data_IF_505516556781
#
_entry.id   IF_505516556781
#
_cell.length_a   1.000
_cell.length_b   1.000
_cell.length_c   1.000
_cell.angle_alpha   90.00
_cell.angle_beta   90.00
_cell.angle_gamma   90.00
#
_symmetry.space_group_name_H-M   'P 1'
#
loop_
_entity.id
_entity.type
_entity.pdbx_description
1 polymer ?
#
# COMPACT_ATOMS: atom_id res chain seq x y z
N UNK A 1 14.25 -0.48 8.31
CA UNK A 1 14.09 -0.49 9.66
C UNK A 1 13.14 -0.28 10.44
N UNK A 2 12.30 -0.96 11.65
CA UNK A 2 11.00 -0.52 11.89
C UNK A 2 11.38 0.13 12.73
N UNK A 3 10.72 1.48 13.32
CA UNK A 3 10.49 2.44 13.31
C UNK A 3 9.56 2.06 15.27
N UNK A 4 10.47 1.70 15.95
CA UNK A 4 10.03 1.64 17.43
C UNK A 4 9.24 3.34 17.80
N UNK A 5 8.35 3.34 18.11
CA UNK A 5 7.76 4.44 18.62
C UNK A 5 7.81 3.92 20.50
N UNK A 6 8.55 4.44 21.11
CA UNK A 6 8.65 4.48 22.64
C UNK A 6 8.32 5.82 23.26
N UNK A 7 7.28 6.04 23.27
CA UNK A 7 5.83 6.58 24.51
C UNK A 7 6.41 5.85 25.48
N UNK A 8 6.48 6.35 26.86
CA UNK A 8 6.58 5.56 27.86
C UNK A 8 4.72 5.15 28.19
N UNK A 9 4.71 3.73 28.23
CA UNK A 9 3.22 2.70 28.01
C UNK A 9 2.38 3.16 28.95
N UNK A 10 2.93 4.02 30.43
CA UNK A 10 2.28 4.04 31.43
C UNK A 10 1.87 5.46 31.66
N UNK A 11 2.32 6.50 31.11
CA UNK A 11 1.60 7.71 31.13
C UNK A 11 -0.06 7.68 30.20
N UNK A 12 0.31 7.36 28.89
CA UNK A 12 -0.76 7.58 28.05
C UNK A 12 -2.01 6.35 28.82
N UNK A 13 -1.93 5.29 29.50
CA UNK A 13 -2.88 4.79 30.28
C UNK A 13 -3.34 5.01 31.06
N UNK A 14 -3.06 5.96 31.93
CA UNK A 14 -3.77 7.10 32.85
C UNK A 14 -4.78 7.89 32.35
N UNK A 15 -4.56 8.39 31.19
CA UNK A 15 -5.71 9.82 30.17
C UNK A 15 -6.60 9.23 29.82
N UNK A 16 -6.04 8.18 29.45
CA UNK A 16 -7.38 7.55 28.36
C UNK A 16 -8.75 6.77 29.13
N UNK A 17 -8.49 6.74 30.51
CA UNK A 17 -9.35 6.21 31.49
C UNK A 17 -10.58 7.27 31.73
N UNK A 18 -10.15 8.79 31.34
CA UNK A 18 -11.27 9.90 31.52
C UNK A 18 -12.07 10.41 30.45
N UNK A 19 -12.44 9.27 29.53
CA UNK A 19 -13.22 9.61 28.82
C UNK A 19 -14.63 8.36 28.52
N UNK A 20 -15.71 8.83 28.57
CA UNK A 20 -16.56 8.15 28.98
C UNK A 20 -17.34 7.25 27.67
N UNK A 21 -16.28 6.68 26.57
CA UNK A 21 -16.12 6.25 25.32
C UNK A 21 -15.63 4.37 25.79
N UNK A 22 -16.59 3.59 25.54
CA UNK A 22 -16.30 2.02 25.47
C UNK A 22 -14.53 2.27 24.36
N UNK A 23 -13.55 1.13 24.93
CA UNK A 23 -12.28 1.57 24.44
C UNK A 23 -12.66 1.19 22.43
N UNK A 24 -13.56 0.92 22.44
CA UNK A 24 -14.01 0.17 20.95
C UNK A 24 -14.74 1.73 20.02
N UNK A 25 -15.20 2.89 21.13
CA UNK A 25 -15.88 3.79 20.35
C UNK A 25 -14.57 4.79 20.43
N UNK A 26 -13.80 5.23 21.43
CA UNK A 26 -12.43 5.90 21.20
C UNK A 26 -11.73 5.64 19.89
N UNK A 27 -11.29 4.64 19.74
CA UNK A 27 -10.33 4.24 18.27
C UNK A 27 -11.51 4.65 17.09
N UNK A 28 -12.64 4.86 16.72
CA UNK A 28 -13.69 5.14 15.87
C UNK A 28 -13.63 7.08 15.92
N UNK A 29 -13.49 7.83 17.11
CA UNK A 29 -13.43 8.99 17.10
C UNK A 29 -12.15 9.88 16.73
N UNK A 30 -11.84 10.41 15.39
CA UNK A 30 -10.69 10.63 15.62
C UNK A 30 -10.60 12.14 15.78
N UNK A 31 -11.30 12.29 16.32
CA UNK A 31 -11.29 14.24 17.33
C UNK A 31 -10.96 13.85 18.64
N UNK A 32 -11.21 12.49 19.11
CA UNK A 32 -10.81 12.14 20.34
C UNK A 32 -9.61 11.37 20.56
N UNK A 33 -8.98 11.10 19.73
CA UNK A 33 -7.82 10.48 19.52
C UNK A 33 -6.74 11.63 19.36
N UNK A 34 -6.81 12.95 18.54
CA UNK A 34 -6.68 14.11 18.72
C UNK A 34 -6.08 14.45 20.04
N UNK A 35 -6.95 14.74 20.51
CA UNK A 35 -7.22 14.95 22.20
C UNK A 35 -6.12 14.37 22.82
N UNK A 36 -6.41 13.14 22.96
CA UNK A 36 -5.74 11.99 24.19
C UNK A 36 -4.01 12.70 23.66
N UNK A 37 -3.40 12.38 21.89
CA UNK A 37 -2.38 12.83 22.02
C UNK A 37 -2.43 14.56 22.68
N UNK A 38 -2.88 15.46 22.17
CA UNK A 38 -2.88 16.40 22.80
C UNK A 38 -2.44 16.62 24.06
N UNK A 39 -2.96 16.13 25.17
CA UNK A 39 -2.99 15.80 26.51
C UNK A 39 -1.50 15.16 26.53
N UNK A 40 -1.02 13.86 25.50
CA UNK A 40 -0.23 13.27 25.96
C UNK A 40 1.05 13.97 25.93
N UNK A 41 0.95 14.78 24.67
CA UNK A 41 2.53 15.98 24.59
C UNK A 41 2.27 16.64 25.56
N UNK A 42 1.21 17.57 25.86
CA UNK A 42 1.27 18.57 27.29
C UNK A 42 1.40 17.82 28.62
N UNK A 43 1.63 16.15 28.55
CA UNK A 43 2.16 16.14 29.79
C UNK A 43 3.65 16.50 30.36
N UNK A 44 3.71 16.92 31.25
CA UNK A 44 5.22 17.26 31.47
C UNK A 44 6.22 16.10 31.78
N UNK A 45 5.73 14.94 32.10
CA UNK A 45 6.78 13.79 32.37
C UNK A 45 6.71 13.25 30.41
N UNK A 46 6.48 13.43 29.51
CA UNK A 46 6.36 13.32 28.06
C UNK A 46 8.15 13.95 27.64
N UNK A 47 8.26 14.60 28.00
CA UNK A 47 9.19 15.70 27.32
C UNK A 47 9.49 16.33 26.01
N UNK A 48 10.16 15.97 25.47
CA UNK A 48 10.39 16.11 23.70
C UNK A 48 9.63 15.18 22.87
N UNK A 49 8.71 15.48 22.45
CA UNK A 49 8.09 14.74 21.13
C UNK A 49 8.64 15.19 20.07
N UNK A 50 8.66 14.35 18.99
CA UNK A 50 9.04 14.40 17.61
C UNK A 50 7.95 13.29 16.80
N UNK A 51 7.22 13.38 16.19
CA UNK A 51 6.08 13.15 15.28
C UNK A 51 6.45 13.32 13.66
N UNK A 52 6.76 12.05 13.42
CA UNK A 52 7.14 11.82 11.87
C UNK A 52 5.89 11.65 11.12
N UNK A 53 5.84 12.52 10.03
CA UNK A 53 4.04 11.91 8.81
C UNK A 53 5.41 11.89 7.65
N UNK A 54 4.90 10.48 7.34
CA UNK A 54 5.96 10.10 6.03
C UNK A 54 4.56 10.37 5.00
N UNK A 55 5.14 10.30 3.81
CA UNK A 55 4.23 10.38 2.70
C UNK A 55 3.01 11.07 2.73
N UNK A 56 2.99 12.51 3.24
CA UNK A 56 1.63 12.73 3.21
C UNK A 56 0.48 13.22 1.76
N UNK A 57 1.25 12.60 0.37
CA UNK A 57 0.86 12.74 -1.01
C UNK A 57 0.30 11.26 -1.17
N UNK A 58 0.05 10.18 -0.17
CA UNK A 58 -0.67 9.18 -0.16
C UNK A 58 -1.85 9.28 0.69
N UNK A 59 -2.07 10.53 1.16
CA UNK A 59 -3.46 10.80 1.82
C UNK A 59 -4.71 10.60 0.91
N UNK A 60 -5.77 10.07 1.48
CA UNK A 60 -7.19 10.51 0.91
C UNK A 60 -7.25 11.98 1.18
N UNK A 61 -7.81 12.74 0.17
CA UNK A 61 -7.82 14.20 -0.16
C UNK A 61 -8.86 14.75 1.10
N UNK A 62 -10.01 14.12 1.50
CA UNK A 62 -10.66 14.24 2.51
C UNK A 62 -9.61 14.30 3.78
N UNK A 63 -9.10 13.27 4.12
CA UNK A 63 -8.45 13.04 5.45
C UNK A 63 -7.33 13.93 5.69
N UNK A 64 -6.67 13.99 4.32
CA UNK A 64 -5.38 14.92 4.65
C UNK A 64 -5.79 16.48 5.06
N UNK A 65 -7.28 17.11 4.48
CA UNK A 65 -7.35 18.41 5.35
C UNK A 65 -7.48 17.81 6.20
N UNK A 66 -8.60 17.28 7.05
CA UNK A 66 -8.62 17.26 8.52
C UNK A 66 -7.19 16.90 9.15
N UNK A 67 -6.23 16.13 8.51
CA UNK A 67 -5.03 15.91 9.06
C UNK A 67 -4.84 17.22 9.31
N UNK A 68 -3.90 18.07 7.96
CA UNK A 68 -3.09 19.38 8.39
C UNK A 68 -4.02 20.49 9.06
N UNK A 69 -5.29 20.60 9.31
CA UNK A 69 -6.16 21.34 10.23
C UNK A 69 -5.56 21.16 11.97
N UNK A 70 -5.54 19.87 12.23
CA UNK A 70 -5.43 18.92 13.67
C UNK A 70 -4.06 19.33 13.78
N UNK A 71 -2.88 19.59 12.63
CA UNK A 71 -1.82 19.35 12.99
C UNK A 71 -1.39 21.29 12.81
N UNK A 72 -2.18 22.17 12.35
CA UNK A 72 -2.20 23.05 12.40
C UNK A 72 -2.45 24.13 14.19
N UNK A 73 -3.45 23.70 14.43
CA UNK A 73 -4.46 23.31 15.32
C UNK A 73 -2.97 23.38 16.67
N UNK A 74 -2.67 22.29 16.68
CA UNK A 74 -1.77 21.81 17.43
C UNK A 74 -0.39 22.74 17.84
N UNK A 75 -0.10 23.19 16.76
CA UNK A 75 1.12 23.71 16.51
C UNK A 75 1.11 25.37 17.01
N UNK A 76 -0.29 26.05 16.45
CA UNK A 76 -0.32 27.44 16.73
C UNK A 76 -1.13 27.35 18.12
N UNK A 77 -1.88 26.75 19.05
CA UNK A 77 -2.86 26.82 20.22
C UNK A 77 -2.09 26.21 20.89
N UNK A 78 -0.77 25.47 20.59
CA UNK A 78 -0.40 25.38 22.50
C UNK A 78 0.91 26.31 22.52
N UNK A 79 0.72 27.50 23.01
CA UNK A 79 1.70 28.42 23.61
C UNK A 79 2.09 28.29 24.57
N UNK A 80 2.04 26.98 25.89
CA UNK A 80 2.08 26.33 26.57
C UNK A 80 3.50 25.38 26.55
N UNK A 81 3.24 24.92 25.43
CA UNK A 81 4.40 23.81 24.70
C UNK A 81 5.89 24.30 23.78
N UNK A 82 6.05 25.54 23.78
CA UNK A 82 6.78 26.07 23.20
C UNK A 82 8.47 25.42 23.05
N UNK A 83 8.75 24.38 22.06
CA UNK A 83 9.79 23.62 21.58
C UNK A 83 9.47 21.94 22.40
N UNK A 84 8.28 21.28 23.14
CA UNK A 84 8.56 20.33 23.41
C UNK A 84 7.71 19.66 21.90
N UNK A 85 7.28 19.65 21.07
CA UNK A 85 6.51 18.98 19.83
C UNK A 85 7.25 19.84 18.90
N UNK A 86 7.80 18.74 17.90
CA UNK A 86 8.47 18.61 16.50
C UNK A 86 7.77 17.80 15.84
N UNK A 87 7.33 18.27 14.29
CA UNK A 87 6.77 18.01 13.39
C UNK A 87 8.18 17.43 12.35
N UNK A 88 7.91 16.36 11.96
CA UNK A 88 8.69 16.01 10.46
C UNK A 88 7.97 15.51 9.65
N UNK A 89 7.27 16.65 8.44
CA UNK A 89 6.42 16.01 7.25
C UNK A 89 7.50 15.49 5.67
N UNK A 90 7.07 14.57 5.00
CA UNK A 90 7.40 14.60 4.07
C UNK A 90 6.22 14.40 3.11
N UNK A 91 6.55 14.50 1.79
CA UNK A 91 5.58 14.89 0.85
C UNK A 91 5.91 14.74 -0.81
N UNK A 92 5.54 14.25 -1.76
CA UNK A 92 6.00 15.05 -3.09
C UNK A 92 5.02 16.67 -2.86
N UNK A 93 5.80 17.37 -3.33
CA UNK A 93 5.51 18.89 -3.83
C UNK A 93 4.35 18.99 -5.04
N UNK A 94 3.12 18.21 -4.97
CA UNK A 94 2.17 18.60 -6.01
C UNK A 94 0.89 19.74 -4.74
N UNK A 95 0.97 20.29 -6.07
CA UNK A 95 0.03 22.00 -5.88
C UNK A 95 -1.12 21.69 -5.01
N UNK A 96 -1.79 20.70 -4.77
CA UNK A 96 -2.85 20.45 -3.79
C UNK A 96 -2.27 20.26 -2.20
N UNK A 97 -1.07 20.01 -1.79
CA UNK A 97 -0.77 19.33 -0.96
C UNK A 97 -0.04 20.69 -0.21
N UNK A 98 1.20 21.31 -1.16
CA UNK A 98 1.84 22.68 -0.93
C UNK A 98 0.64 23.71 -0.56
N UNK A 99 -0.54 23.89 -1.64
CA UNK A 99 -1.11 24.74 -0.92
C UNK A 99 -2.14 24.71 0.44
N UNK A 100 -2.52 23.56 0.27
CA UNK A 100 -2.92 23.38 1.96
C UNK A 100 -1.70 23.45 2.92
N UNK A 101 -0.67 23.46 2.92
CA UNK A 101 0.37 23.69 3.65
C UNK A 101 0.99 25.04 4.13
N UNK A 102 0.51 25.98 3.42
CA UNK A 102 0.74 27.58 3.32
C UNK A 102 1.14 28.47 3.96
N UNK A 103 0.04 28.04 5.30
CA UNK A 103 0.56 28.66 6.31
C UNK A 103 1.29 28.05 7.06
N UNK A 104 1.65 26.50 7.26
CA UNK A 104 2.94 26.23 7.66
C UNK A 104 4.28 26.11 7.32
N UNK A 105 3.88 26.40 5.94
CA UNK A 105 5.38 26.41 5.28
C UNK A 105 5.59 28.14 5.30
N UNK A 106 5.04 28.93 5.19
CA UNK A 106 5.38 30.64 5.65
C UNK A 106 6.18 30.62 7.19
N UNK A 107 5.80 29.86 7.92
CA UNK A 107 6.09 29.88 10.05
C UNK A 107 7.57 28.83 10.23
N UNK A 108 7.75 28.27 9.23
CA UNK A 108 8.52 26.51 9.31
C UNK A 108 8.91 26.10 7.85
N UNK A 109 10.60 25.73 8.03
CA UNK A 109 11.34 25.21 7.23
C UNK A 109 11.09 24.42 6.35
N UNK A 110 11.04 24.82 5.25
CA UNK A 110 11.08 23.65 3.94
C UNK A 110 12.08 23.28 3.65
N UNK A 111 12.49 21.75 3.55
CA UNK A 111 13.55 21.32 2.90
C UNK A 111 13.53 20.01 1.48
N UNK A 112 13.41 21.85 0.28
CA UNK A 112 13.02 20.82 -1.02
C UNK A 112 14.23 19.29 -0.99
N UNK A 113 13.84 18.43 -1.52
CA UNK A 113 14.62 17.57 -2.18
C UNK A 113 14.18 17.53 -3.50
N UNK A 114 15.44 18.06 -4.59
CA UNK A 114 15.25 17.97 -5.99
C UNK A 114 15.35 16.58 -6.63
N UNK A 115 14.25 15.89 -7.08
CA UNK A 115 14.11 14.70 -7.45
C UNK A 115 14.40 14.15 -8.70
N UNK A 116 13.72 15.64 -9.29
CA UNK A 116 14.04 15.62 -11.29
C UNK A 116 15.40 16.89 -11.49
N UNK A 117 15.34 17.43 -10.60
CA UNK A 117 16.32 18.86 -11.20
C UNK A 117 17.57 18.71 -11.27
N UNK A 118 18.24 17.75 -10.11
CA UNK A 118 19.46 17.09 -10.00
C UNK A 118 19.88 15.32 -10.64
N UNK A 119 19.33 15.72 -11.65
CA UNK A 119 19.38 14.23 -12.47
C UNK A 119 21.06 13.56 -12.29
N UNK A 120 22.08 14.45 -12.58
CA UNK A 120 23.48 13.85 -12.35
C UNK A 120 24.12 13.46 -10.81
N UNK A 121 23.61 14.31 -10.12
CA UNK A 121 23.90 13.88 -8.36
C UNK A 121 23.39 12.68 -7.79
N UNK A 122 21.88 12.78 -8.51
CA UNK A 122 21.04 11.39 -7.93
C UNK A 122 21.36 10.24 -8.68
N UNK A 123 21.91 10.51 -9.61
CA UNK A 123 22.94 9.53 -10.83
C UNK A 123 24.24 8.78 -10.51
N UNK A 124 25.13 9.52 -9.53
CA UNK A 124 26.37 8.91 -8.92
C UNK A 124 25.67 8.81 -7.72
N UNK A 125 24.94 8.90 -6.83
CA UNK A 125 24.07 8.19 -5.74
C UNK A 125 23.84 7.24 -5.67
N UNK A 126 23.23 6.79 -6.65
CA UNK A 126 22.65 5.42 -7.59
C UNK A 126 23.49 4.58 -7.87
N UNK A 127 24.67 5.05 -8.55
CA UNK A 127 25.91 4.61 -8.48
C UNK A 127 26.21 4.01 -7.37
N UNK A 128 26.96 4.31 -6.34
CA UNK A 128 26.87 3.86 -5.10
C UNK A 128 26.03 2.80 -4.36
N UNK A 129 24.94 2.97 -4.54
CA UNK A 129 24.09 1.76 -4.22
C UNK A 129 24.41 0.62 -4.82
N UNK A 130 24.35 0.77 -6.19
CA UNK A 130 24.55 -0.19 -7.01
C UNK A 130 26.20 -1.05 -6.68
N UNK A 131 27.03 -0.27 -6.84
CA UNK A 131 28.76 -0.39 -6.06
C UNK A 131 28.11 -1.51 -4.83
N UNK A 132 27.17 -0.93 -3.78
CA UNK A 132 27.24 -1.19 -2.45
C UNK A 132 26.42 -3.38 -3.07
N UNK A 133 25.36 -3.01 -3.72
CA UNK A 133 24.45 -3.78 -3.95
C UNK A 133 25.19 -4.92 -4.57
N UNK A 134 26.50 -4.52 -5.38
CA UNK A 134 27.34 -5.72 -6.07
C UNK A 134 28.37 -6.07 -5.50
N UNK A 135 28.46 -5.33 -4.67
CA UNK A 135 29.40 -6.05 -3.65
C UNK A 135 28.72 -7.28 -3.10
N UNK A 136 27.62 -6.97 -2.38
CA UNK A 136 26.61 -8.12 -1.61
C UNK A 136 26.49 -9.74 -2.44
N UNK A 137 26.08 -9.08 -3.59
CA UNK A 137 25.77 -9.89 -4.87
C UNK A 137 26.99 -10.74 -5.10
N UNK A 138 28.42 -10.50 -5.47
CA UNK A 138 29.09 -10.80 -5.77
C UNK A 138 29.46 -12.55 -4.72
N UNK A 139 29.45 -11.35 -2.98
CA UNK A 139 29.97 -12.82 -2.69
C UNK A 139 28.74 -13.86 -2.46
N UNK A 140 27.56 -13.15 -2.03
CA UNK A 140 26.17 -14.51 -2.20
C UNK A 140 26.71 -14.90 -3.75
N UNK A 141 26.74 -14.92 -4.34
CA UNK A 141 27.01 -15.67 -5.17
C UNK A 141 28.55 -16.41 -6.42
N UNK A 142 29.54 -16.08 -5.03
CA UNK A 142 31.18 -16.17 -6.12
C UNK A 142 31.30 -15.62 -6.74
N UNK A 143 30.92 -14.17 -7.73
CA UNK A 143 31.47 -13.99 -9.25
C UNK A 143 32.78 -13.38 -9.06
N UNK A 144 33.98 -13.88 -9.81
CA UNK A 144 35.10 -13.46 -10.04
C UNK A 144 35.11 -11.89 -10.10
N UNK A 145 36.36 -11.53 -10.08
CA UNK A 145 36.36 -9.80 -9.92
C UNK A 145 36.20 -9.04 -11.23
N UNK A 146 36.57 -10.18 -12.58
CA UNK A 146 36.09 -9.28 -13.46
C UNK A 146 34.37 -9.53 -13.81
N UNK A 147 34.23 -10.67 -13.71
CA UNK A 147 32.49 -10.70 -14.05
C UNK A 147 31.64 -9.77 -12.71
N UNK A 148 32.08 -9.17 -11.84
CA UNK A 148 31.92 -8.36 -11.17
C UNK A 148 31.56 -7.28 -11.54
N UNK A 149 32.86 -6.70 -12.24
CA UNK A 149 33.05 -5.52 -12.69
C UNK A 149 32.40 -5.25 -13.49
N UNK A 150 32.34 -5.98 -14.92
CA UNK A 150 31.43 -6.05 -16.15
C UNK A 150 30.21 -5.94 -15.68
N UNK A 151 29.25 -6.49 -14.92
CA UNK A 151 28.27 -6.86 -14.32
C UNK A 151 27.58 -4.99 -13.78
N UNK A 152 28.61 -4.67 -12.79
CA UNK A 152 28.66 -3.37 -12.20
C UNK A 152 28.35 -2.46 -13.51
N UNK A 153 29.63 -2.22 -14.15
CA UNK A 153 29.97 -1.49 -15.52
C UNK A 153 28.39 -1.42 -16.17
N UNK A 154 28.08 -2.52 -16.74
CA UNK A 154 26.48 -2.59 -17.42
C UNK A 154 25.67 -1.79 -16.58
N UNK A 155 24.94 -2.50 -15.28
CA UNK A 155 23.78 -1.40 -14.57
C UNK A 155 24.27 -0.28 -14.37
N UNK A 156 25.42 0.25 -14.08
CA UNK A 156 25.74 1.67 -14.59
C UNK A 156 25.70 2.56 -15.67
N UNK A 157 25.50 1.88 -16.87
CA UNK A 157 24.88 2.38 -18.20
C UNK A 157 23.55 2.59 -18.63
N UNK A 158 22.57 1.64 -17.69
CA UNK A 158 21.40 1.76 -17.68
C UNK A 158 20.96 3.44 -17.39
N UNK A 159 19.86 3.95 -18.42
CA UNK A 159 19.22 5.06 -17.94
C UNK A 159 18.15 4.95 -17.01
N UNK A 160 17.43 5.80 -16.89
CA UNK A 160 16.11 6.49 -15.46
C UNK A 160 16.38 5.62 -14.25
N UNK A 161 17.43 5.30 -14.03
CA UNK A 161 17.14 4.43 -12.32
C UNK A 161 17.03 4.96 -11.20
N UNK A 162 16.39 4.60 -10.77
CA UNK A 162 16.19 5.02 -9.22
C UNK A 162 16.23 4.08 -8.46
N UNK A 163 16.10 4.39 -6.83
CA UNK A 163 16.69 3.60 -5.82
C UNK A 163 15.55 2.19 -6.13
N UNK A 164 14.53 2.52 -6.05
CA UNK A 164 13.40 1.08 -6.30
C UNK A 164 13.69 0.30 -7.44
N UNK A 165 14.59 0.27 -8.90
CA UNK A 165 15.10 0.15 -9.93
C UNK A 165 15.58 -0.69 -9.37
N UNK A 166 16.91 0.04 -8.60
CA UNK A 166 17.99 -0.78 -8.16
C UNK A 166 17.48 -2.23 -7.04
N UNK A 167 16.72 -1.45 -6.33
CA UNK A 167 16.29 -2.58 -5.71
C UNK A 167 15.25 -3.56 -5.99
N UNK A 168 14.28 -3.74 -7.44
CA UNK A 168 13.97 -5.05 -7.98
C UNK A 168 14.79 -5.21 -8.85
N UNK A 169 16.16 -4.79 -9.66
CA UNK A 169 17.06 -5.58 -10.64
C UNK A 169 17.90 -6.27 -9.48
N UNK A 170 18.02 -6.09 -8.50
CA UNK A 170 18.77 -6.96 -7.41
C UNK A 170 17.91 -8.12 -6.85
N UNK A 171 16.74 -7.55 -6.77
CA UNK A 171 15.90 -8.64 -5.94
C UNK A 171 16.09 -10.23 -7.40
N UNK A 172 15.63 -9.62 -8.64
CA UNK A 172 15.49 -10.76 -9.23
C UNK A 172 17.06 -11.34 -9.48
N UNK A 173 18.10 -10.46 -9.56
CA UNK A 173 19.44 -10.57 -9.90
C UNK A 173 19.79 -11.74 -8.46
N UNK A 174 19.28 -11.76 -7.33
CA UNK A 174 19.72 -12.62 -6.47
C UNK A 174 18.86 -13.91 -6.63
N UNK A 175 17.87 -13.72 -6.96
CA UNK A 175 16.91 -15.33 -7.42
C UNK A 175 17.35 -16.20 -8.98
N UNK A 176 17.63 -15.07 -9.94
CA UNK A 176 18.08 -15.82 -11.13
C UNK A 176 19.27 -16.43 -11.45
N UNK A 177 19.18 -17.93 -11.69
CA UNK A 177 20.38 -18.57 -11.87
C UNK A 177 21.50 -18.61 -12.93
N UNK A 178 22.18 -17.03 -13.20
CA UNK A 178 22.39 -17.03 -14.41
C UNK A 178 23.92 -17.42 -14.71
N UNK A 179 24.54 -17.72 -16.22
CA UNK A 179 25.58 -18.43 -16.08
C UNK A 179 26.69 -17.25 -16.50
N UNK A 180 27.77 -17.97 -15.07
CA UNK A 180 28.85 -17.07 -14.24
C UNK A 180 30.07 -17.14 -15.56
N UNK A 181 29.75 -16.49 -16.58
CA UNK A 181 30.60 -16.07 -17.41
C UNK A 181 30.39 -14.73 -18.57
N UNK A 182 31.05 -14.16 -19.02
CA UNK A 182 30.70 -12.99 -19.77
C UNK A 182 29.82 -12.62 -20.33
N UNK A 183 29.46 -13.89 -21.53
CA UNK A 183 28.19 -14.04 -22.27
C UNK A 183 26.88 -14.29 -21.58
N UNK A 184 27.28 -15.21 -20.07
CA UNK A 184 25.84 -15.40 -19.62
C UNK A 184 25.58 -13.94 -18.56
N UNK A 185 26.36 -13.34 -18.34
CA UNK A 185 26.07 -11.58 -17.44
C UNK A 185 25.41 -11.21 -18.95
N UNK A 186 25.89 -11.33 -20.21
CA UNK A 186 25.37 -9.95 -21.11
C UNK A 186 24.11 -10.45 -21.43
N UNK A 187 23.52 -11.89 -21.08
CA UNK A 187 22.30 -12.83 -21.76
C UNK A 187 21.66 -12.41 -20.54
N UNK A 188 22.07 -12.01 -19.55
CA UNK A 188 20.96 -11.83 -18.60
C UNK A 188 20.98 -10.30 -17.95
N UNK A 189 21.65 -9.32 -18.31
CA UNK A 189 21.93 -7.53 -18.49
C UNK A 189 20.42 -7.16 -19.55
N UNK A 190 20.53 -8.48 -20.95
CA UNK A 190 20.02 -7.56 -22.03
C UNK A 190 18.14 -7.83 -21.46
N UNK A 191 17.80 -8.64 -20.68
CA UNK A 191 16.88 -9.37 -20.11
C UNK A 191 16.09 -8.03 -18.45
N UNK A 192 17.20 -7.52 -18.31
CA UNK A 192 16.89 -6.47 -17.19
C UNK A 192 16.43 -5.25 -17.67
N UNK A 193 14.95 -4.78 -17.04
CA UNK A 193 14.55 -3.72 -17.08
C UNK A 193 15.24 -1.96 -17.38
N UNK A 194 14.94 -1.73 -18.23
CA UNK A 194 15.37 -0.21 -18.50
C UNK A 194 15.05 0.87 -17.45
N UNK A 195 13.66 0.91 -17.09
CA UNK A 195 13.40 1.90 -16.32
C UNK A 195 12.03 0.83 -15.48
N UNK A 196 11.70 1.81 -14.44
CA UNK A 196 10.95 1.75 -13.12
C UNK A 196 9.76 0.89 -13.82
N UNK A 197 9.09 1.14 -14.62
CA UNK A 197 7.83 0.60 -15.72
C UNK A 197 7.87 -0.55 -16.20
N UNK A 198 9.18 -0.58 -16.85
CA UNK A 198 9.81 -1.97 -17.28
C UNK A 198 9.88 -2.87 -16.17
N UNK A 199 9.90 -2.65 -15.48
CA UNK A 199 10.22 -3.70 -14.20
C UNK A 199 9.11 -4.41 -13.50
N UNK A 200 8.46 -3.33 -13.58
CA UNK A 200 6.75 -3.62 -12.82
C UNK A 200 6.18 -4.55 -14.20
N UNK A 201 6.41 -4.30 -15.55
CA UNK A 201 5.52 -5.03 -16.45
C UNK A 201 6.27 -6.32 -16.70
N UNK A 202 7.86 -6.55 -15.84
CA UNK A 202 8.09 -7.81 -16.34
C UNK A 202 7.93 -8.74 -14.91
N UNK A 203 7.78 -7.71 -13.76
CA UNK A 203 7.09 -8.97 -12.67
C UNK A 203 5.58 -9.26 -12.70
N UNK A 204 4.68 -8.27 -13.44
CA UNK A 204 2.83 -8.94 -13.55
C UNK A 204 3.12 -10.28 -14.99
N UNK A 205 4.27 -9.84 -16.23
CA UNK A 205 4.07 -10.73 -16.87
C UNK A 205 4.53 -12.37 -16.42
N UNK A 206 5.01 -12.47 -15.58
CA UNK A 206 4.95 -13.95 -15.16
C UNK A 206 3.52 -14.42 -14.70
N UNK A 207 2.59 -13.09 -14.32
CA UNK A 207 1.30 -14.23 -14.21
C UNK A 207 0.84 -14.31 -15.47
N UNK A 208 1.10 -14.50 -16.61
CA UNK A 208 0.62 -14.78 -17.89
C UNK A 208 -1.05 -14.08 -18.24
N UNK A 209 -1.20 -13.04 -18.01
CA UNK A 209 -2.33 -12.52 -17.99
C UNK A 209 -3.36 -13.05 -17.29
N UNK A 210 -3.23 -13.76 -15.93
CA UNK A 210 -4.09 -14.34 -14.97
C UNK A 210 -5.34 -13.64 -14.66
N UNK A 211 -6.87 -13.81 -14.55
CA UNK A 211 -7.76 -12.78 -14.32
C UNK A 211 -7.88 -12.60 -13.08
N UNK A 212 -7.04 -13.90 -12.21
CA UNK A 212 -7.20 -13.30 -10.86
C UNK A 212 -6.13 -12.30 -10.60
N UNK A 213 -4.93 -12.19 -11.24
CA UNK A 213 -4.12 -10.87 -11.21
C UNK A 213 -4.73 -9.67 -10.97
N UNK A 214 -5.55 -9.93 -12.04
CA UNK A 214 -6.04 -8.57 -12.62
C UNK A 214 -6.86 -8.24 -11.25
N UNK A 215 -7.80 -9.03 -10.99
CA UNK A 215 -8.99 -9.24 -10.07
C UNK A 215 -8.70 -8.78 -8.59
N UNK A 216 -7.30 -8.93 -8.44
CA UNK A 216 -6.33 -8.94 -7.39
C UNK A 216 -5.84 -7.47 -7.22
N UNK A 217 -5.40 -7.03 -8.16
CA UNK A 217 -4.43 -5.64 -8.27
C UNK A 217 -5.83 -4.52 -8.25
N UNK A 218 -6.90 -4.57 -8.61
CA UNK A 218 -8.34 -4.06 -9.03
C UNK A 218 -8.89 -3.63 -7.69
N UNK A 219 -8.75 -4.60 -6.82
CA UNK A 219 -8.87 -4.44 -5.47
C UNK A 219 -8.02 -3.72 -4.59
N UNK A 220 -7.09 -4.22 -4.70
CA UNK A 220 -6.11 -2.93 -4.25
C UNK A 220 -6.50 -1.53 -4.22
N UNK A 221 -6.10 -1.20 -5.69
CA UNK A 221 -6.21 -0.19 -6.25
C UNK A 221 -7.49 0.39 -5.68
N UNK A 222 -8.73 0.34 -5.44
CA UNK A 222 -10.12 0.33 -4.77
C UNK A 222 -10.35 0.55 -3.78
N UNK A 223 -9.51 -0.14 -3.02
CA UNK A 223 -10.19 -0.47 -1.89
C UNK A 223 -9.73 0.60 -0.35
N UNK A 224 -10.87 1.16 -0.10
CA UNK A 224 -11.01 2.29 1.17
C UNK A 224 -9.61 2.40 2.16
N UNK A 225 -9.38 0.92 2.40
CA UNK A 225 -7.78 0.79 3.06
C UNK A 225 -7.36 -0.43 3.05
N UNK A 226 -6.35 -1.15 3.56
CA UNK A 226 -5.39 -2.08 3.04
C UNK A 226 -6.20 -3.32 3.88
N UNK A 227 -6.52 -4.08 2.18
CA UNK A 227 -7.44 -5.19 3.15
C UNK A 227 -6.43 -6.41 4.04
N UNK A 228 -6.79 -7.07 4.99
CA UNK A 228 -6.11 -8.09 5.64
C UNK A 228 -6.19 -9.21 4.22
N UNK A 229 -4.79 -10.43 4.68
CA UNK A 229 -5.22 -11.57 3.72
C UNK A 229 -6.54 -12.19 3.90
N UNK A 230 -6.74 -12.64 5.08
CA UNK A 230 -8.34 -13.05 5.06
C UNK A 230 -9.41 -12.08 4.37
N UNK A 231 -9.27 -11.40 4.40
CA UNK A 231 -10.25 -10.05 3.59
C UNK A 231 -9.97 -10.58 1.98
N UNK A 232 -8.87 -10.22 1.65
CA UNK A 232 -8.94 -10.31 -0.03
C UNK A 232 -9.01 -11.80 -0.59
N UNK A 233 -8.56 -12.98 0.58
CA UNK A 233 -9.07 -14.50 0.23
C UNK A 233 -10.49 -14.42 -0.23
N UNK A 234 -11.22 -14.17 0.64
CA UNK A 234 -12.76 -14.07 0.75
C UNK A 234 -13.21 -12.89 -0.80
N UNK A 235 -12.52 -11.74 -1.20
CA UNK A 235 -12.91 -11.17 -2.18
C UNK A 235 -12.42 -11.69 -2.89
N UNK A 236 -11.41 -12.23 -3.42
CA UNK A 236 -11.66 -13.31 -4.82
C UNK A 236 -12.28 -14.32 -5.18
N UNK A 237 -12.14 -15.27 -3.97
CA UNK A 237 -12.99 -16.42 -4.03
C UNK A 237 -14.34 -16.53 -4.12
N UNK A 238 -15.33 -15.09 -3.92
CA UNK A 238 -16.76 -14.66 -4.26
C UNK A 238 -16.74 -14.78 -5.21
N UNK A 239 -17.67 -15.45 -6.21
CA UNK A 239 -18.37 -15.53 -7.42
C UNK A 239 -20.11 -15.81 -6.83
N UNK A 240 -20.51 -16.34 -8.33
CA UNK A 240 -22.21 -16.12 -8.45
C UNK A 240 -22.34 -17.27 -8.53
N UNK A 241 -21.51 -18.42 -8.51
CA UNK A 241 -22.42 -19.86 -8.28
C UNK A 241 -21.92 -20.33 -7.48
N UNK A 242 -21.21 -19.82 -6.25
CA UNK A 242 -21.61 -19.81 -4.82
C UNK A 242 -23.20 -19.64 -4.15
N UNK A 243 -23.67 -20.37 -3.52
CA UNK A 243 -24.66 -20.55 -2.74
C UNK A 243 -24.77 -20.38 -1.30
N UNK A 244 -23.64 -20.03 -0.82
CA UNK A 244 -23.33 -19.85 0.60
C UNK A 244 -21.72 -19.40 1.02
N UNK A 245 -21.95 -18.76 1.92
CA UNK A 245 -20.04 -18.27 2.11
C UNK A 245 -19.19 -19.47 2.57
N UNK A 246 -19.83 -20.90 3.16
CA UNK A 246 -19.15 -22.23 3.08
C UNK A 246 -18.68 -22.53 2.18
N UNK A 247 -19.34 -22.31 0.73
CA UNK A 247 -18.72 -22.86 -0.32
C UNK A 247 -17.51 -22.43 -1.33
N UNK A 248 -17.39 -21.41 -0.73
CA UNK A 248 -16.02 -20.28 -0.68
C UNK A 248 -14.62 -21.43 -0.14
N UNK A 249 -13.75 -21.49 -2.04
CA UNK A 249 -12.64 -21.78 -1.84
C UNK A 249 -11.25 -21.43 -0.98
N UNK A 250 -11.26 -21.28 0.14
CA UNK A 250 -10.56 -20.72 1.10
C UNK A 250 -9.23 -21.35 1.58
N UNK A 251 -8.13 -20.93 0.98
CA UNK A 251 -6.58 -21.31 2.12
C UNK A 251 -6.66 -20.85 2.92
N UNK A 252 -5.35 -21.26 4.07
CA UNK A 252 -5.02 -20.92 5.32
C UNK A 252 -4.12 -19.28 4.69
N UNK A 253 -4.00 -18.19 5.48
CA UNK A 253 -3.48 -17.13 5.40
C UNK A 253 -2.13 -17.19 4.87
N UNK A 254 -1.15 -18.35 5.30
CA UNK A 254 -0.07 -18.36 4.73
C UNK A 254 -0.01 -18.72 3.82
N UNK A 255 -0.69 -19.62 3.25
CA UNK A 255 -0.86 -20.74 1.93
C UNK A 255 -1.48 -19.42 1.09
N UNK A 256 -2.32 -18.84 1.19
CA UNK A 256 -2.61 -17.40 0.30
C UNK A 256 -1.67 -16.75 0.40
N UNK A 257 -0.72 -16.39 1.11
CA UNK A 257 0.08 -14.93 1.34
C UNK A 257 1.16 -15.52 0.33
N UNK A 258 1.20 -16.96 -0.01
CA UNK A 258 2.53 -17.45 -1.01
C UNK A 258 1.78 -17.75 -2.37
N UNK A 259 0.58 -17.67 -2.67
CA UNK A 259 0.04 -17.79 -3.65
C UNK A 259 0.27 -16.49 -4.53
N UNK A 260 -0.07 -15.15 -3.47
CA UNK A 260 -0.31 -14.19 -3.96
C UNK A 260 0.93 -13.37 -4.48
N UNK A 261 1.89 -13.72 -3.46
CA UNK A 261 3.31 -13.81 -3.86
C UNK A 261 3.49 -14.49 -4.95
N UNK A 262 3.43 -15.27 -5.44
CA UNK A 262 3.29 -16.38 -6.55
C UNK A 262 2.56 -15.35 -8.23
N UNK A 263 1.48 -14.82 -7.31
CA UNK A 263 0.81 -13.98 -8.44
C UNK A 263 1.51 -12.78 -8.91
N UNK A 264 1.75 -11.98 -7.97
CA UNK A 264 2.24 -10.91 -7.85
C UNK A 264 3.55 -10.28 -7.88
N UNK A 265 4.30 -11.41 -7.57
CA UNK A 265 5.96 -11.35 -6.96
C UNK A 265 6.12 -9.76 -6.00
N UNK A 266 7.04 -9.38 -6.67
CA UNK A 266 7.34 -7.82 -5.25
C UNK A 266 6.16 -6.71 -5.92
N UNK A 267 5.18 -7.37 -6.40
CA UNK A 267 4.69 -5.65 -7.07
C UNK A 267 3.46 -5.07 -5.88
N UNK A 268 3.42 -6.05 -4.85
CA UNK A 268 2.60 -5.91 -3.42
C UNK A 268 3.49 -6.49 -2.74
N UNK A 269 3.26 -5.67 -1.20
CA UNK A 269 4.03 -6.21 -0.31
C UNK A 269 2.88 -6.59 1.03
N UNK A 270 3.41 -7.35 1.91
CA UNK A 270 2.52 -7.63 3.30
C UNK A 270 2.79 -7.28 4.84
N UNK A 271 2.26 -6.19 4.90
CA UNK A 271 2.68 -5.65 6.21
C UNK A 271 1.61 -5.81 7.72
N UNK A 272 2.00 -6.54 8.47
CA UNK A 272 0.93 -6.87 9.27
C UNK A 272 -0.16 -7.50 9.12
N UNK A 273 -0.02 -8.23 8.11
CA UNK A 273 -1.25 -9.13 7.75
C UNK A 273 -2.09 -8.47 6.94
N UNK A 274 -1.71 -7.18 6.42
CA UNK A 274 -2.43 -6.05 5.19
C UNK A 274 -1.66 -6.35 4.22
N UNK A 275 -2.56 -5.81 3.06
CA UNK A 275 -1.94 -5.93 1.26
C UNK A 275 -1.66 -4.72 1.01
N UNK A 276 -0.52 -4.23 0.53
CA UNK A 276 -0.09 -2.83 -0.01
C UNK A 276 0.87 -3.16 -1.53
N UNK A 277 0.62 -2.17 -2.47
CA UNK A 277 1.39 -2.27 -3.56
C UNK A 277 3.15 -1.52 -2.73
N UNK A 278 3.85 -2.23 -3.84
CA UNK A 278 5.15 -2.26 -3.27
C UNK A 278 5.43 -0.65 -2.89
N UNK A 279 4.84 0.10 -3.97
CA UNK A 279 5.20 1.88 -3.67
C UNK A 279 3.77 2.50 -4.49
N UNK A 280 3.58 4.03 -4.14
CA UNK A 280 2.59 4.59 -4.88
C UNK A 280 3.13 4.34 -6.56
N UNK A 281 4.31 4.68 -6.93
CA UNK A 281 4.77 3.99 -8.45
C UNK A 281 4.22 3.24 -9.06
N UNK A 282 4.09 2.12 -8.08
CA UNK A 282 3.10 1.19 -8.62
C UNK A 282 1.84 0.75 -8.60
N UNK A 283 0.99 2.23 -8.20
CA UNK A 283 0.06 2.65 -8.37
C UNK A 283 -0.35 3.02 -9.29
N UNK A 284 0.39 4.45 -9.56
CA UNK A 284 0.76 4.97 -10.91
C UNK A 284 1.12 4.05 -11.94
N UNK A 285 1.59 3.23 -11.96
CA UNK A 285 1.89 2.41 -13.07
C UNK A 285 0.48 1.88 -13.56
N UNK A 286 -0.19 1.32 -12.99
CA UNK A 286 -1.61 0.62 -13.49
C UNK A 286 -2.83 1.73 -13.79
N UNK A 287 -2.63 3.02 -12.80
CA UNK A 287 -4.04 3.45 -13.17
C UNK A 287 -3.83 4.22 -14.23
N UNK A 288 -4.94 3.90 -15.24
CA UNK A 288 -5.36 4.60 -16.52
C UNK A 288 -6.00 5.98 -16.21
N UNK A 289 -6.68 6.31 -15.18
CA UNK A 289 -6.96 7.89 -15.18
C UNK A 289 -5.51 8.78 -15.05
N UNK A 290 -4.47 8.35 -14.48
CA UNK A 290 -3.37 9.12 -14.19
C UNK A 290 -2.74 9.42 -15.64
N UNK A 291 -3.13 8.81 -16.57
CA UNK A 291 -2.37 8.72 -18.24
C UNK A 291 -2.65 10.78 -18.86
N UNK A 292 -2.06 10.91 -19.14
CA UNK A 292 -1.71 11.94 -19.84
C UNK A 292 -1.92 11.55 -21.56
N UNK A 293 -2.25 11.97 -22.54
CA UNK A 293 -2.42 11.65 -23.50
C UNK A 293 -1.28 11.88 -24.78
N UNK A 294 -0.48 10.80 -24.09
CA UNK A 294 0.84 10.67 -24.81
C UNK A 294 0.36 9.17 -25.26
N UNK A 295 1.18 8.67 -26.39
CA UNK A 295 0.90 7.15 -26.87
C UNK A 295 1.03 6.54 -25.61
N UNK A 296 0.68 5.36 -25.62
CA UNK A 296 1.29 4.37 -24.18
C UNK A 296 2.18 3.44 -24.97
N UNK A 297 3.64 3.46 -24.42
CA UNK A 297 4.65 3.02 -24.85
C UNK A 297 4.48 1.26 -25.33
N UNK A 298 4.52 1.08 -26.68
CA UNK A 298 4.31 -0.03 -27.46
C UNK A 298 4.39 -1.37 -26.87
N UNK A 299 5.32 -1.10 -25.19
CA UNK A 299 5.91 -2.51 -24.96
C UNK A 299 5.87 -2.60 -23.32
N UNK A 300 4.43 -1.84 -23.12
CA UNK A 300 3.83 -2.09 -21.20
C UNK A 300 2.52 -2.18 -21.56
N UNK A 301 1.90 -3.51 -21.31
CA UNK A 301 0.20 -3.99 -21.47
C UNK A 301 -0.09 -3.80 -20.39
N UNK A 302 0.50 -3.80 -19.18
CA UNK A 302 0.30 -3.50 -18.02
C UNK A 302 -0.20 -1.81 -17.53
N UNK A 303 0.87 -0.95 -17.73
CA UNK A 303 1.09 -0.01 -17.80
C UNK A 303 -0.27 1.21 -18.37
N UNK A 304 -0.93 1.59 -17.01
CA UNK A 304 -2.23 2.50 -17.33
C UNK A 304 -3.25 1.91 -17.53
N UNK A 305 -3.21 0.41 -17.26
CA UNK A 305 -4.76 -0.68 -17.96
C UNK A 305 -5.64 -1.12 -16.80
N UNK A 306 -5.93 -0.37 -16.15
CA UNK A 306 -6.91 -0.35 -14.93
C UNK A 306 -7.33 1.03 -14.46
N UNK A 307 -8.52 1.29 -14.88
CA UNK A 307 -8.96 2.28 -14.39
C UNK A 307 -9.78 2.21 -13.09
N UNK A 308 -9.91 3.69 -12.64
CA UNK A 308 -10.27 3.76 -10.79
C UNK A 308 -12.06 3.11 -11.01
N UNK A 309 -12.63 3.43 -12.23
CA UNK A 309 -14.19 3.08 -12.17
C UNK A 309 -14.40 1.59 -12.21
N UNK A 310 -13.48 0.97 -13.16
CA UNK A 310 -13.18 -0.34 -12.95
C UNK A 310 -12.74 -1.06 -12.22
N UNK A 311 -12.04 -0.70 -11.35
CA UNK A 311 -11.33 -1.27 -9.72
C UNK A 311 -12.62 -1.14 -8.76
N UNK A 312 -13.34 0.22 -8.64
CA UNK A 312 -14.10 0.24 -7.79
C UNK A 312 -15.70 -0.58 -8.49
N UNK A 313 -15.74 -1.41 -9.49
CA UNK A 313 -16.99 -2.22 -9.82
C UNK A 313 -16.70 -3.74 -9.57
N UNK A 314 -15.68 -4.06 -9.55
CA UNK A 314 -14.94 -5.07 -9.34
C UNK A 314 -14.87 -5.68 -7.94
N UNK A 315 -14.53 -4.21 -6.92
CA UNK A 315 -14.97 -4.61 -5.45
C UNK A 315 -16.61 -4.02 -5.06
N UNK A 316 -17.20 -3.25 -5.60
CA UNK A 316 -18.20 -3.28 -5.52
C UNK A 316 -19.44 -4.69 -5.74
N UNK A 317 -19.42 -5.58 -6.98
CA UNK A 317 -19.61 -6.78 -7.13
C UNK A 317 -19.03 -7.77 -5.86
N UNK A 318 -17.82 -7.76 -5.54
CA UNK A 318 -17.17 -8.61 -4.56
C UNK A 318 -18.17 -8.56 -3.21
N UNK A 319 -18.15 -7.25 -2.95
CA UNK A 319 -18.68 -6.45 -1.38
C UNK A 319 -20.51 -6.99 -1.41
N UNK A 320 -20.75 -6.72 -2.89
CA UNK A 320 -22.54 -7.42 -3.10
C UNK A 320 -22.63 -8.65 -2.90
N UNK A 321 -21.82 -9.58 -3.75
CA UNK A 321 -21.95 -10.95 -3.42
C UNK A 321 -21.77 -10.97 -2.09
N UNK A 322 -20.72 -11.33 -1.79
CA UNK A 322 -20.47 -11.34 -0.07
C UNK A 322 -21.63 -11.50 0.48
N UNK A 323 -22.01 -10.28 0.54
CA UNK A 323 -23.49 -9.88 1.69
C UNK A 323 -24.23 -10.23 1.27
N UNK A 324 -24.96 -11.04 0.10
CA UNK A 324 -25.78 -11.89 -0.42
C UNK A 324 -25.46 -13.33 0.26
N UNK A 325 -24.41 -13.54 -0.27
CA UNK A 325 -24.13 -15.33 0.04
C UNK A 325 -24.39 -14.97 2.05
N UNK A 326 -23.83 -13.81 2.97
CA UNK A 326 -23.61 -13.85 3.71
C UNK A 326 -24.95 -13.98 4.47
N UNK A 327 -25.62 -13.03 3.70
CA UNK A 327 -27.53 -13.02 4.58
C UNK A 327 -28.12 -14.44 4.36
N UNK A 328 -27.83 -14.69 3.24
CA UNK A 328 -28.70 -16.20 3.12
C UNK A 328 -27.96 -17.56 4.19
N UNK A 329 -26.83 -17.18 4.10
CA UNK A 329 -26.40 -17.80 5.58
C UNK A 329 -26.81 -17.91 6.73
N UNK A 330 -26.97 -16.55 7.34
CA UNK A 330 -27.59 -15.65 8.46
C UNK A 330 -28.93 -16.30 8.49
N UNK A 331 -29.88 -16.70 7.82
CA UNK A 331 -31.51 -16.68 7.44
C UNK A 331 -31.31 -18.69 7.56
N UNK A 332 -30.19 -19.38 7.47
CA UNK A 332 -30.28 -20.91 8.15
C UNK A 332 -29.51 -21.29 9.22
N UNK A 333 -29.32 -20.02 9.96
CA UNK A 333 -28.34 -19.87 11.10
C UNK A 333 -29.35 -19.47 12.80
N UNK A 334 -30.04 -18.96 12.05
CA UNK A 334 -31.11 -18.36 13.21
C UNK A 334 -31.98 -19.79 14.07
N UNK A 335 -31.78 -20.94 13.37
CA UNK A 335 -32.50 -22.33 14.03
C UNK A 335 -31.81 -22.91 15.41
N UNK A 336 -30.57 -22.34 15.37
CA UNK A 336 -29.70 -23.47 16.18
C UNK A 336 -29.25 -21.96 17.75
N UNK A 337 -29.48 -21.35 17.79
CA UNK A 337 -29.61 -20.26 18.48
C UNK A 337 -29.05 -20.30 19.86
N UNK A 338 -29.12 -21.54 20.84
CA UNK A 338 -29.00 -22.30 22.36
C UNK A 338 -27.58 -22.65 22.26
N UNK A 339 -26.82 -22.89 21.47
CA UNK A 339 -25.43 -22.92 21.99
C UNK A 339 -24.05 -22.22 20.61
N UNK A 340 -23.81 -21.17 20.70
CA UNK A 340 -22.48 -20.34 20.41
C UNK A 340 -22.53 -19.02 21.16
N UNK A 341 -22.40 -18.38 21.78
CA UNK A 341 -21.95 -16.64 22.06
C UNK A 341 -20.11 -16.90 21.62
N UNK A 342 -19.14 -17.69 21.91
CA UNK A 342 -17.84 -18.44 21.93
C UNK A 342 -17.55 -18.65 20.30
N UNK A 343 -18.32 -19.08 19.42
CA UNK A 343 -18.05 -19.93 18.08
C UNK A 343 -17.90 -19.03 16.96
N UNK A 344 -18.71 -18.04 17.45
CA UNK A 344 -19.29 -17.34 15.76
C UNK A 344 -18.45 -15.86 15.61
N UNK A 345 -17.56 -15.70 16.31
CA UNK A 345 -16.71 -14.56 16.33
C UNK A 345 -14.88 -15.07 16.05
N UNK A 346 -14.95 -16.42 15.56
CA UNK A 346 -14.12 -17.27 14.89
C UNK A 346 -13.91 -17.70 13.88
N UNK A 347 -14.99 -17.47 13.18
CA UNK A 347 -15.12 -18.12 11.74
C UNK A 347 -14.99 -17.35 11.04
N UNK A 348 -13.78 -17.84 10.22
CA UNK A 348 -13.34 -17.35 9.19
C UNK A 348 -14.49 -16.91 7.85
N UNK A 349 -15.24 -17.06 7.51
CA UNK A 349 -16.26 -16.69 6.53
C UNK A 349 -16.55 -14.83 6.96
N UNK A 350 -16.61 -14.63 8.08
CA UNK A 350 -16.97 -13.19 8.71
C UNK A 350 -15.66 -12.20 8.54
N UNK A 351 -14.86 -12.57 8.01
CA UNK A 351 -13.52 -11.42 7.82
C UNK A 351 -14.27 -10.06 7.29
N UNK A 352 -15.22 -10.77 6.22
CA UNK A 352 -14.92 -9.87 5.15
C UNK A 352 -16.23 -9.07 5.09
N UNK A 353 -16.70 -9.18 6.32
CA UNK A 353 -18.35 -8.29 6.83
C UNK A 353 -18.14 -7.12 7.12
N UNK A 354 -17.00 -6.69 7.75
CA UNK A 354 -16.68 -5.24 8.48
C UNK A 354 -16.72 -4.14 6.93
N UNK A 355 -15.70 -5.00 6.36
CA UNK A 355 -15.03 -4.34 4.77
C UNK A 355 -16.26 -4.19 4.40
N UNK A 356 -17.21 -5.04 3.75
CA UNK A 356 -18.09 -5.05 2.82
C UNK A 356 -18.99 -4.24 3.22
N UNK A 357 -20.07 -4.56 4.19
CA UNK A 357 -20.95 -3.95 4.61
C UNK A 357 -20.86 -2.05 4.90
N UNK A 358 -19.82 -1.50 5.30
CA UNK A 358 -19.62 -0.71 5.77
C UNK A 358 -19.02 0.47 3.88
N UNK A 359 -18.22 -0.25 2.83
CA UNK A 359 -17.63 0.37 1.70
C UNK A 359 -18.40 0.08 0.98
N UNK A 360 -19.19 -1.20 0.55
CA UNK A 360 -19.85 -1.18 -0.63
C UNK A 360 -20.97 -0.40 -1.53
N UNK A 361 -21.28 0.55 -0.69
CA UNK A 361 -22.30 1.93 -1.42
C UNK A 361 -21.47 3.06 -1.59
N UNK A 362 -20.18 3.01 -1.56
CA UNK A 362 -19.22 3.93 -1.48
C UNK A 362 -18.60 3.38 -2.69
N UNK A 363 -17.87 1.92 -3.03
CA UNK A 363 -17.40 1.47 -4.52
C UNK A 363 -18.38 1.68 -5.10
N UNK A 364 -19.74 1.44 -5.34
CA UNK A 364 -21.01 1.13 -6.55
C UNK A 364 -20.87 2.64 -6.38
N UNK A 365 -20.73 3.69 -5.88
CA UNK A 365 -21.05 5.29 -6.45
C UNK A 365 -19.97 5.63 -7.37
N UNK A 366 -18.67 5.14 -6.99
CA UNK A 366 -17.55 5.63 -7.57
C UNK A 366 -17.36 4.66 -8.81
N UNK A 367 -18.13 3.68 -9.06
CA UNK A 367 -17.61 2.52 -9.81
C UNK A 367 -18.74 3.48 -11.48
N UNK A 368 -19.94 4.58 -10.97
CA UNK A 368 -20.30 5.17 -12.00
C UNK A 368 -21.36 3.96 -12.35
N UNK A 369 -22.08 2.98 -11.94
CA UNK A 369 -22.66 1.66 -12.36
C UNK A 369 -23.93 2.56 -12.74
N UNK A 370 -23.78 2.67 -13.81
CA UNK A 370 -25.50 3.51 -14.92
C UNK A 370 -26.54 1.69 -15.02
N UNK A 371 -28.17 2.21 -14.90
CA UNK A 371 -28.91 1.43 -15.22
C UNK A 371 -29.14 0.19 -16.09
N UNK A 372 -28.51 0.89 -17.18
CA UNK A 372 -28.27 0.17 -18.48
C UNK A 372 -27.17 -0.96 -18.23
N UNK A 373 -26.70 -0.94 -17.26
CA UNK A 373 -25.65 -2.41 -16.38
C UNK A 373 -26.39 -2.73 -15.91
N UNK A 374 -27.62 -2.95 -15.83
CA UNK A 374 -27.68 -3.65 -14.30
C UNK A 374 -28.49 -5.23 -14.67
N UNK A 375 -28.14 -5.97 -15.33
CA UNK A 375 -27.66 -7.25 -15.50
C UNK A 375 -27.59 -7.86 -14.22
N UNK A 376 -27.21 -7.04 -13.19
CA UNK A 376 -26.38 -7.17 -11.74
C UNK A 376 -27.68 -7.21 -10.63
N UNK A 377 -28.74 -7.38 -10.91
CA UNK A 377 -29.78 -7.73 -10.02
C UNK A 377 -31.00 -8.69 -10.35
N UNK A 378 -30.62 -9.83 -10.38
CA UNK A 378 -31.49 -10.82 -10.36
C UNK A 378 -31.34 -12.06 -9.92
#
# INVERSE_FOLDING_TARGET
MPYRVQVPFATLSSKIKTKPLDGKGLINSTGSLWDILRNAVNDPQAGQVTIVLDALDECAESEFSDLVQNVERQVYNNKLSHGKLKYLLTSRPYEQIVSKFNRLLDDFPEIRIPGEEDSEIISQEVNRVITYRINQLSKRKRLSTGLKNHLEQRLRQTTHRTYLWVYLVFDYLEQENFKKTLKGIESTVVTLPNSINEAYEQILSKSKEDPMVRKVLSIILAASRPLTLSEMNIAINVDFDSQSVRDLDLEDDDDFKSRLRGWCGLFVSIHHGKIYFLHQTAREFLLADLARPTAAPVNLRLHHSISARKSHTVLAECCVLYLNLFNSYSRFTTDWENRAENFVKNDRYYNFLHYSSETWGFHFREASILDDDADIVH
#
